data_IF_951528332769
#
_entry.id   IF_951528332769
#
_cell.length_a   1.000
_cell.length_b   1.000
_cell.length_c   1.000
_cell.angle_alpha   90.00
_cell.angle_beta   90.00
_cell.angle_gamma   90.00
#
_symmetry.space_group_name_H-M   'P 1'
#
loop_
_entity.id
_entity.type
_entity.pdbx_description
1 polymer ?
#
# COMPACT_ATOMS: atom_id res chain seq x y z
N UNK A 1 -13.24 4.32 13.12
CA UNK A 1 -12.09 4.38 11.69
C UNK A 1 -12.40 2.80 11.71
N UNK A 2 -12.32 2.44 10.35
CA UNK A 2 -12.41 0.78 9.98
C UNK A 2 -11.35 0.55 9.87
N UNK A 3 -10.80 -0.25 10.40
CA UNK A 3 -8.78 -0.92 10.07
C UNK A 3 -8.27 -1.35 8.75
N UNK A 4 -10.12 -1.83 8.03
CA UNK A 4 -9.64 -2.38 7.24
C UNK A 4 -10.19 -2.05 5.41
N UNK A 5 -10.12 -0.46 5.91
CA UNK A 5 -10.32 0.27 4.82
C UNK A 5 -9.46 1.71 5.27
N UNK A 6 -8.33 1.83 4.21
CA UNK A 6 -7.41 2.24 4.38
C UNK A 6 -6.85 3.40 2.90
N UNK A 7 -5.73 3.88 2.30
CA UNK A 7 -5.68 4.37 1.25
C UNK A 7 -3.85 5.11 1.44
N UNK A 8 -3.01 4.74 1.19
CA UNK A 8 -1.60 5.61 0.39
C UNK A 8 -1.00 5.77 -0.37
N UNK A 9 -0.40 7.45 -0.81
CA UNK A 9 -0.08 7.50 -2.07
C UNK A 9 1.28 8.50 -0.99
N UNK A 10 2.72 7.44 -1.67
CA UNK A 10 3.57 7.89 -1.87
C UNK A 10 4.86 8.51 -3.01
N UNK A 11 5.00 9.71 -2.87
CA UNK A 11 5.77 10.17 -3.88
C UNK A 11 7.18 10.27 -3.73
N UNK A 12 8.40 10.33 -4.17
CA UNK A 12 9.81 9.91 -4.18
C UNK A 12 10.18 10.26 -5.29
N UNK A 13 10.62 11.54 -5.38
CA UNK A 13 11.43 11.86 -6.97
C UNK A 13 10.53 11.58 -8.06
N UNK A 14 10.76 11.25 -8.93
CA UNK A 14 9.88 10.72 -9.96
C UNK A 14 9.42 9.90 -10.21
N UNK A 15 9.37 8.98 -8.76
CA UNK A 15 8.50 7.77 -8.52
C UNK A 15 7.35 7.88 -7.88
N UNK A 16 5.92 6.81 -7.94
CA UNK A 16 5.12 7.24 -6.90
C UNK A 16 4.34 6.17 -6.99
N UNK A 17 3.79 5.51 -5.73
CA UNK A 17 3.42 4.51 -5.03
C UNK A 17 2.33 4.37 -4.71
N UNK A 18 1.27 3.54 -4.77
CA UNK A 18 -0.06 4.06 -4.31
C UNK A 18 -0.85 2.34 -3.46
N UNK A 19 -1.18 2.32 -2.94
CA UNK A 19 -1.67 1.08 -2.23
C UNK A 19 -3.22 1.66 -1.34
N UNK A 20 -4.08 0.64 -1.51
CA UNK A 20 -5.25 0.74 -0.54
C UNK A 20 -5.93 -0.41 -0.54
N UNK A 21 -6.71 -0.40 0.44
CA UNK A 21 -7.81 -1.85 0.73
C UNK A 21 -9.11 -0.72 1.17
N UNK A 22 -10.21 -1.45 0.33
CA UNK A 22 -11.86 -0.95 0.38
C UNK A 22 -12.64 -2.29 1.69
N UNK A 23 -12.32 -2.78 2.36
CA UNK A 23 -12.68 -3.88 3.05
C UNK A 23 -12.90 -4.98 2.14
N UNK A 24 -12.83 -5.03 1.27
CA UNK A 24 -12.89 -6.29 0.04
C UNK A 24 -11.52 -6.52 -0.87
N UNK A 25 -11.16 -5.58 -1.35
CA UNK A 25 -10.15 -5.55 -1.99
C UNK A 25 -8.53 -5.19 -1.81
N UNK A 26 -7.75 -5.68 -1.71
CA UNK A 26 -6.34 -5.12 -1.51
C UNK A 26 -6.13 -4.59 -3.15
N UNK A 27 -5.55 -3.55 -3.20
CA UNK A 27 -4.76 -3.19 -4.25
C UNK A 27 -3.12 -2.12 -4.07
N UNK A 28 -1.89 -2.45 -5.01
CA UNK A 28 -0.95 -1.54 -5.36
C UNK A 28 -0.51 -1.34 -6.16
N UNK A 29 -0.15 -0.42 -6.64
CA UNK A 29 0.48 0.57 -7.82
C UNK A 29 2.26 0.95 -7.76
N UNK A 30 2.99 0.27 -8.43
CA UNK A 30 4.20 0.07 -7.98
C UNK A 30 4.94 0.39 -9.27
N UNK A 31 5.96 1.47 -9.20
CA UNK A 31 6.74 1.66 -11.09
C UNK A 31 7.59 0.46 -11.58
N UNK A 32 8.13 -0.25 -10.58
CA UNK A 32 8.92 -1.61 -10.59
C UNK A 32 8.24 -2.73 -10.54
N UNK A 33 6.60 -2.82 -10.22
CA UNK A 33 6.17 -4.07 -9.62
C UNK A 33 5.27 -4.12 -10.50
N UNK A 34 4.56 -3.19 -11.50
CA UNK A 34 3.00 -2.80 -11.67
C UNK A 34 1.96 -2.78 -11.14
N UNK A 35 0.83 -3.11 -11.59
CA UNK A 35 -0.63 -2.56 -11.16
C UNK A 35 -0.59 -4.06 -10.43
N UNK A 36 -1.20 -4.25 -9.30
CA UNK A 36 -1.39 -5.76 -8.54
C UNK A 36 -2.86 -5.56 -7.08
N UNK A 37 -3.27 -5.98 -7.86
CA UNK A 37 -5.23 -6.14 -6.69
C UNK A 37 -5.20 -7.77 -6.81
N UNK A 38 -5.72 -8.09 -5.34
CA UNK A 38 -6.01 -9.02 -4.74
C UNK A 38 -7.37 -9.34 -3.86
N UNK A 39 -8.25 -9.88 -4.20
CA UNK A 39 -9.33 -10.12 -3.16
C UNK A 39 -8.94 -11.43 -2.37
N UNK A 40 -9.29 -11.27 -0.79
CA UNK A 40 -9.01 -12.12 -0.07
C UNK A 40 -8.72 -11.34 1.31
N UNK A 41 -9.12 -12.26 2.53
CA UNK A 41 -9.38 -11.29 3.74
C UNK A 41 -8.56 -10.17 4.12
N UNK A 42 -8.87 -9.08 4.29
CA UNK A 42 -8.25 -7.87 4.89
C UNK A 42 -7.36 -8.11 5.79
N UNK A 43 -5.87 -7.14 5.52
CA UNK A 43 -5.19 -7.16 6.36
C UNK A 43 -5.23 -5.91 6.76
N UNK A 44 -5.20 -5.39 8.27
CA UNK A 44 -5.36 -3.78 8.73
C UNK A 44 -3.79 -3.50 8.74
N UNK A 45 -3.64 -1.68 7.87
CA UNK A 45 -2.31 -1.41 7.60
C UNK A 45 -1.83 -1.44 9.02
N UNK A 46 -0.66 -2.25 8.99
CA UNK A 46 0.27 -1.99 10.02
C UNK A 46 1.24 -0.85 10.19
N UNK A 47 1.96 -0.92 8.73
CA UNK A 47 2.70 -0.14 8.79
C UNK A 47 2.52 0.38 6.95
N UNK A 48 2.92 2.09 6.77
CA UNK A 48 2.75 2.58 5.49
C UNK A 48 4.19 2.89 4.67
N UNK A 49 5.17 3.01 5.73
CA UNK A 49 6.68 3.02 5.53
C UNK A 49 7.30 2.41 6.46
N UNK A 50 8.53 1.56 6.11
CA UNK A 50 9.57 1.07 6.45
C UNK A 50 10.91 1.59 6.18
N UNK A 51 11.14 2.46 6.97
CA UNK A 51 12.88 2.81 6.22
C UNK A 51 14.08 2.06 7.50
N UNK A 52 15.21 1.15 6.83
CA UNK A 52 15.60 0.58 7.44
C UNK A 52 17.28 1.49 7.60
N UNK A 53 17.57 2.14 8.76
CA UNK A 53 18.46 3.10 9.03
C UNK A 53 19.78 1.73 9.11
N UNK A 54 20.44 1.16 8.15
CA UNK A 54 21.86 0.86 8.08
C UNK A 54 22.94 1.90 7.97
N UNK A 55 23.30 1.92 9.45
CA UNK A 55 24.91 2.17 9.85
C UNK A 55 25.77 1.34 9.76
#
# INVERSE_FOLDING_TARGET
>A
MNPDIWYVELALGASKVHAGCNGRLVWRHMPWLGAHAAEGPVRPLHRALQVRLQM
#
